data_IF_841909531246
#
_entry.id   IF_841909531246
#
_cell.length_a   1.000
_cell.length_b   1.000
_cell.length_c   1.000
_cell.angle_alpha   90.00
_cell.angle_beta   90.00
_cell.angle_gamma   90.00
#
_symmetry.space_group_name_H-M   'P 1'
#
loop_
_entity.id
_entity.type
_entity.pdbx_description
1 polymer ?
#
# COMPACT_ATOMS: atom_id res chain seq x y z
N UNK A 1 26.99 20.36 26.78
CA UNK A 1 26.64 19.36 26.55
C UNK A 1 24.82 19.37 26.33
N UNK A 2 23.92 19.67 25.30
CA UNK A 2 23.26 20.18 25.22
C UNK A 2 22.10 18.80 26.27
N UNK A 3 20.97 19.28 27.15
CA UNK A 3 20.17 18.36 27.50
C UNK A 3 19.28 18.02 26.88
N UNK A 4 18.92 16.50 26.61
CA UNK A 4 18.52 15.70 26.05
C UNK A 4 16.71 15.97 26.41
N UNK A 5 15.39 16.07 25.98
CA UNK A 5 14.21 16.46 26.14
C UNK A 5 13.32 15.23 25.72
N UNK A 6 12.06 14.99 26.40
CA UNK A 6 11.23 13.83 26.08
C UNK A 6 10.35 14.92 24.83
N UNK A 7 9.55 14.67 23.67
CA UNK A 7 8.99 14.99 23.14
C UNK A 7 7.37 14.81 23.41
N UNK A 8 6.72 15.84 23.26
CA UNK A 8 4.96 15.84 23.97
C UNK A 8 4.47 14.59 22.95
N UNK A 9 3.25 13.91 23.00
CA UNK A 9 2.46 13.19 22.68
C UNK A 9 2.35 13.45 21.40
N UNK A 10 1.47 14.80 21.56
CA UNK A 10 1.11 15.02 20.19
C UNK A 10 2.69 15.36 19.17
N UNK A 11 3.67 16.16 19.61
CA UNK A 11 5.04 15.81 18.22
C UNK A 11 5.43 14.85 18.05
N UNK A 12 5.33 14.09 18.79
CA UNK A 12 5.98 12.62 18.77
C UNK A 12 4.73 11.88 17.58
N UNK A 13 3.76 12.16 17.97
CA UNK A 13 2.25 11.67 17.14
C UNK A 13 2.35 12.14 15.59
N UNK A 14 2.60 13.73 15.16
CA UNK A 14 3.24 14.77 14.33
C UNK A 14 4.26 14.01 13.38
N UNK A 15 5.45 13.73 14.40
CA UNK A 15 6.57 13.20 13.56
C UNK A 15 6.25 11.90 12.87
N UNK A 16 5.54 11.32 14.05
CA UNK A 16 4.95 9.97 12.74
C UNK A 16 3.99 9.93 12.47
N UNK A 17 3.30 10.78 12.52
CA UNK A 17 1.96 11.30 10.86
C UNK A 17 3.24 11.54 9.96
N UNK A 18 4.29 12.37 9.90
CA UNK A 18 5.27 12.99 9.00
C UNK A 18 6.33 12.23 8.39
N UNK A 19 6.39 10.66 9.34
CA UNK A 19 7.02 9.70 8.52
C UNK A 19 5.97 9.31 7.75
N UNK A 20 4.56 8.92 8.13
CA UNK A 20 3.49 8.33 7.95
C UNK A 20 2.54 9.33 7.14
N UNK A 21 3.55 10.15 6.04
CA UNK A 21 2.80 11.05 4.98
C UNK A 21 3.38 9.72 3.92
N UNK A 22 2.27 9.08 3.58
CA UNK A 22 2.43 8.14 2.83
C UNK A 22 3.02 8.56 1.26
N UNK A 23 4.48 8.10 1.01
CA UNK A 23 5.02 8.55 0.00
C UNK A 23 4.47 7.83 -1.15
N UNK A 24 3.79 8.66 -2.16
CA UNK A 24 3.10 8.47 -3.80
C UNK A 24 3.92 7.02 -3.90
N UNK A 25 4.89 7.14 -3.42
CA UNK A 25 6.28 5.85 -4.11
C UNK A 25 5.92 4.49 -3.26
N UNK A 26 5.27 4.26 -2.13
CA UNK A 26 4.54 3.49 -0.93
C UNK A 26 3.67 3.19 -1.93
N UNK A 27 2.27 4.26 -2.03
CA UNK A 27 1.43 3.67 -2.67
C UNK A 27 1.58 3.05 -4.44
N UNK A 28 2.66 3.78 -4.88
CA UNK A 28 2.44 3.03 -5.94
C UNK A 28 3.39 1.83 -6.02
N UNK A 29 4.38 1.40 -5.30
CA UNK A 29 4.48 -0.29 -4.69
C UNK A 29 3.48 -1.13 -4.24
N UNK A 30 2.68 -0.76 -3.43
CA UNK A 30 1.79 -1.26 -3.13
C UNK A 30 1.00 -1.84 -4.05
N UNK A 31 0.33 -0.35 -5.46
CA UNK A 31 -0.15 -0.78 -6.45
C UNK A 31 0.14 -1.91 -7.75
N UNK A 32 1.80 -1.68 -7.35
CA UNK A 32 2.61 -2.98 -8.47
C UNK A 32 2.72 -4.02 -8.23
N UNK A 33 3.08 -4.28 -6.90
CA UNK A 33 2.46 -5.70 -6.05
C UNK A 33 1.52 -6.32 -7.05
N UNK A 34 0.07 -5.09 -6.39
CA UNK A 34 -1.11 -5.93 -6.55
C UNK A 34 -1.24 -6.37 -7.99
N UNK A 35 -1.11 -5.51 -8.90
CA UNK A 35 -0.83 -5.78 -10.50
C UNK A 35 -0.09 -7.27 -10.81
N UNK A 36 0.91 -7.52 -10.09
CA UNK A 36 1.68 -8.71 -9.97
C UNK A 36 1.23 -9.86 -9.88
N UNK A 37 0.44 -9.57 -8.34
CA UNK A 37 -0.30 -10.44 -7.72
C UNK A 37 -1.08 -11.65 -8.66
N UNK A 38 -1.79 -10.25 -9.75
CA UNK A 38 -2.86 -10.50 -10.54
C UNK A 38 -2.47 -11.04 -11.67
N UNK A 39 -1.20 -11.42 -11.79
CA UNK A 39 -0.09 -11.74 -12.89
C UNK A 39 -0.31 -11.34 -14.34
N UNK A 40 -0.25 -9.91 -14.30
CA UNK A 40 0.03 -8.52 -15.15
C UNK A 40 1.32 -9.16 -15.94
N UNK A 41 1.38 -9.11 -17.45
CA UNK A 41 2.45 -8.97 -18.21
C UNK A 41 2.89 -7.57 -18.40
N UNK A 42 1.69 -6.92 -18.98
CA UNK A 42 1.97 -5.36 -18.80
C UNK A 42 1.54 -4.64 -17.48
N UNK A 43 2.26 -3.84 -16.83
CA UNK A 43 1.89 -2.52 -16.24
C UNK A 43 1.85 -1.21 -17.02
N UNK A 44 1.02 -0.46 -17.40
CA UNK A 44 1.50 0.94 -17.32
C UNK A 44 0.88 2.27 -16.19
N UNK A 45 1.92 3.03 -15.74
CA UNK A 45 1.78 3.75 -14.85
C UNK A 45 1.99 5.20 -15.38
N UNK A 46 1.48 6.62 -15.40
CA UNK A 46 0.74 7.61 -15.51
C UNK A 46 1.17 8.51 -13.71
N UNK A 47 2.25 9.57 -13.88
CA UNK A 47 1.72 10.40 -12.58
C UNK A 47 1.79 11.72 -13.06
N UNK A 48 1.26 12.22 -12.23
CA UNK A 48 1.67 13.64 -12.28
C UNK A 48 2.19 14.58 -10.42
N UNK A 49 2.49 15.57 -10.68
CA UNK A 49 2.57 16.37 -9.61
C UNK A 49 3.39 15.93 -8.74
N UNK A 50 4.65 14.47 -8.69
CA UNK A 50 5.51 13.41 -8.06
C UNK A 50 4.44 12.73 -7.37
N UNK A 51 3.41 12.31 -7.95
CA UNK A 51 2.40 11.72 -7.32
C UNK A 51 1.06 11.67 -6.55
N UNK A 52 1.77 12.89 -6.02
CA UNK A 52 0.49 13.76 -5.36
C UNK A 52 -0.99 14.49 -6.07
N UNK A 53 -0.78 14.75 -7.24
CA UNK A 53 -2.21 15.05 -7.89
C UNK A 53 -2.65 13.92 -8.58
N UNK A 54 -1.84 12.96 -9.34
CA UNK A 54 -2.11 12.05 -9.78
C UNK A 54 -0.98 10.78 -9.80
N UNK A 55 -2.10 9.52 -9.48
CA UNK A 55 -0.99 8.21 -9.73
C UNK A 55 -1.88 7.55 -10.25
N UNK A 56 -1.51 6.89 -11.45
CA UNK A 56 -2.78 5.78 -12.44
C UNK A 56 -1.88 4.66 -12.58
N UNK A 57 -2.61 3.75 -12.49
CA UNK A 57 -1.71 2.65 -12.57
C UNK A 57 -2.80 1.38 -13.12
N UNK A 58 -2.41 1.00 -14.70
CA UNK A 58 -3.05 0.07 -15.54
C UNK A 58 -2.61 -1.19 -15.43
N UNK A 59 -2.78 -2.40 -15.27
CA UNK A 59 -2.69 -3.12 -15.89
C UNK A 59 -3.34 -4.73 -16.32
N UNK A 60 -2.81 -5.41 -17.24
CA UNK A 60 -3.56 -6.51 -17.65
C UNK A 60 -3.88 -8.12 -17.05
N UNK A 61 -3.58 -8.12 -15.72
CA UNK A 61 -3.72 -8.91 -14.86
C UNK A 61 -5.18 -9.61 -14.78
N UNK A 62 -5.58 -10.33 -14.04
CA UNK A 62 -6.94 -11.59 -14.20
C UNK A 62 -7.92 -10.59 -13.36
N UNK A 63 -7.69 -9.26 -12.94
CA UNK A 63 -8.75 -8.58 -12.89
C UNK A 63 -9.14 -8.87 -11.62
N UNK A 64 -10.77 -8.17 -10.78
CA UNK A 64 -11.44 -8.49 -10.05
C UNK A 64 -12.90 -8.67 -10.39
N UNK A 65 -13.59 -9.14 -9.76
CA UNK A 65 -15.08 -9.43 -10.46
C UNK A 65 -15.92 -8.02 -9.62
N UNK A 66 -16.80 -7.10 -9.82
CA UNK A 66 -17.76 -6.57 -8.96
C UNK A 66 -17.81 -6.43 -7.33
N UNK A 67 -17.61 -7.61 -6.94
CA UNK A 67 -17.96 -7.49 -5.27
C UNK A 67 -16.80 -7.63 -4.57
N UNK A 68 -16.31 -7.88 -5.56
CA UNK A 68 -13.83 -8.26 -4.70
C UNK A 68 -13.82 -7.37 -5.17
N UNK A 69 -14.14 -6.43 -6.01
CA UNK A 69 -13.78 -4.96 -6.28
C UNK A 69 -13.97 -3.97 -4.82
N UNK A 70 -15.63 -4.46 -4.35
CA UNK A 70 -15.87 -3.87 -3.43
C UNK A 70 -15.32 -3.89 -1.73
N UNK A 71 -14.78 -5.02 -2.26
CA UNK A 71 -14.31 -5.70 -1.14
C UNK A 71 -12.78 -4.98 -0.17
N UNK A 72 -12.18 -4.91 -1.73
CA UNK A 72 -10.67 -4.30 -1.84
C UNK A 72 -10.61 -3.16 -1.54
N UNK A 73 -11.99 -2.18 -1.49
CA UNK A 73 -11.98 -1.13 -0.55
C UNK A 73 -11.94 -0.90 0.93
N UNK A 74 -12.51 -2.32 1.52
CA UNK A 74 -12.83 -2.42 2.64
C UNK A 74 -11.35 -2.47 3.90
N UNK A 75 -11.45 -1.93 5.09
CA UNK A 75 -10.43 -2.30 5.57
C UNK A 75 -9.64 -3.68 6.01
N UNK A 76 -8.76 -4.35 6.27
CA UNK A 76 -8.85 -5.73 6.46
C UNK A 76 -9.55 -6.56 5.42
N UNK A 77 -9.20 -6.36 4.63
CA UNK A 77 -10.06 -7.39 2.74
C UNK A 77 -8.54 -7.81 2.05
N UNK A 78 -8.47 -9.20 2.12
CA UNK A 78 -7.13 -9.56 1.21
C UNK A 78 -7.98 -10.64 0.68
N UNK A 79 -7.11 -11.35 -0.50
CA UNK A 79 -7.33 -12.65 -1.14
C UNK A 79 -6.02 -13.21 -0.83
N UNK A 80 -4.67 -12.49 -0.46
CA UNK A 80 -3.55 -13.00 -0.30
C UNK A 80 -3.25 -14.02 1.52
N UNK A 81 -4.43 -13.75 2.09
CA UNK A 81 -3.70 -14.66 3.75
C UNK A 81 -5.43 -14.98 4.20
N UNK A 82 -5.61 -16.36 4.68
CA UNK A 82 -7.12 -16.78 5.11
C UNK A 82 -6.75 -16.91 6.37
N UNK A 83 -5.15 -17.24 7.16
CA UNK A 83 -4.85 -17.97 8.50
C UNK A 83 -3.46 -17.14 8.87
N UNK A 84 -3.98 -16.91 10.38
CA UNK A 84 -2.07 -16.29 10.71
C UNK A 84 -0.99 -17.06 10.15
N UNK A 85 -0.85 -18.52 9.84
CA UNK A 85 -0.05 -19.32 9.66
C UNK A 85 -0.16 -19.15 7.82
N UNK A 86 -0.53 -18.72 6.89
CA UNK A 86 -0.39 -17.82 5.58
C UNK A 86 0.27 -16.86 6.19
N UNK A 87 0.58 -16.06 6.88
CA UNK A 87 1.47 -15.06 7.13
C UNK A 87 3.15 -15.00 6.93
N UNK A 88 3.61 -16.52 7.46
CA UNK A 88 4.46 -16.86 7.11
C UNK A 88 5.49 -17.89 5.99
N UNK A 89 4.22 -17.83 5.06
CA UNK A 89 4.62 -18.41 4.21
C UNK A 89 3.99 -17.72 2.64
N UNK A 90 3.56 -16.22 2.92
CA UNK A 90 3.69 -15.10 1.92
C UNK A 90 4.91 -15.00 1.02
N UNK A 91 4.82 -15.44 -0.13
CA UNK A 91 5.57 -14.88 -1.44
C UNK A 91 4.80 -13.96 -2.20
N UNK A 92 3.82 -13.27 -2.26
CA UNK A 92 3.34 -11.92 -2.44
C UNK A 92 3.60 -11.44 -1.92
N UNK A 93 3.66 -10.11 -2.35
CA UNK A 93 4.11 -8.70 -1.64
C UNK A 93 3.55 -7.46 -1.19
N UNK A 94 2.14 -7.74 -1.74
CA UNK A 94 1.09 -6.97 -1.40
C UNK A 94 0.53 -7.51 -0.09
N UNK A 95 0.61 -7.25 1.47
CA UNK A 95 -0.07 -7.72 2.47
C UNK A 95 -1.10 -6.74 3.19
N UNK A 96 -1.29 -5.60 3.02
CA UNK A 96 -1.89 -4.66 3.83
C UNK A 96 -2.91 -3.89 2.88
N UNK A 97 -4.31 -4.92 3.33
CA UNK A 97 -5.57 -4.03 2.77
C UNK A 97 -5.76 -2.70 4.08
#
# INVERSE_FOLDING_TARGET
MPAIYRLSQEVASQIAAGEVVERPASILKELLENSLDAGAAKIQVESSGAGRKLLHVVDDGKGMDSEDCRLACERHATRNIRAIEDVARLSTCGCRG
#
